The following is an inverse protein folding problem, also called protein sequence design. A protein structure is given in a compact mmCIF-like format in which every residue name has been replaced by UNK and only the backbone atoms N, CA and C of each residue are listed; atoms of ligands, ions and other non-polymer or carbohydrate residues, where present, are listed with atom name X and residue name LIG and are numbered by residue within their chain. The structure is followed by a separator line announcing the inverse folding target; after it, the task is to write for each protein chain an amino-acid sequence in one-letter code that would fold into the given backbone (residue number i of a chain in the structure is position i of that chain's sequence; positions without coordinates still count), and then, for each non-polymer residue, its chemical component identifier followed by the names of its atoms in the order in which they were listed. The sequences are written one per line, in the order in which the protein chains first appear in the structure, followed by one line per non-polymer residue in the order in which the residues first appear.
data_IF_467695331804
#
_entry.id   IF_467695331804
#
_cell.length_a   1.000
_cell.length_b   1.000
_cell.length_c   1.000
_cell.angle_alpha   90.00
_cell.angle_beta   90.00
_cell.angle_gamma   90.00
#
_symmetry.space_group_name_H-M   'P 1'
#
loop_
_entity.id
_entity.type
_entity.pdbx_description
1 polymer ?
#
# COMPACT_ATOMS: atom_id res chain seq x y z
N UNK A 1 -16.61 -16.20 -8.62
CA UNK A 1 -16.47 -16.01 -9.88
C UNK A 1 -15.60 -15.58 -10.24
N UNK A 2 -14.92 -15.74 -10.86
CA UNK A 2 -13.99 -14.79 -12.24
C UNK A 2 -14.55 -15.33 -13.37
N UNK A 3 -14.47 -14.02 -14.11
CA UNK A 3 -14.95 -13.73 -15.34
C UNK A 3 -14.16 -12.99 -16.34
N UNK A 4 -13.60 -13.36 -17.43
CA UNK A 4 -12.21 -12.30 -18.10
C UNK A 4 -13.01 -11.58 -19.01
N UNK A 5 -12.45 -10.33 -18.72
CA UNK A 5 -13.20 -9.21 -19.70
C UNK A 5 -12.38 -8.79 -20.95
N UNK A 6 -11.00 -8.88 -20.53
CA UNK A 6 -10.22 -8.78 -22.23
C UNK A 6 -9.01 -9.18 -21.79
N UNK A 7 -8.37 -9.99 -23.18
CA UNK A 7 -7.37 -10.57 -23.31
C UNK A 7 -6.45 -9.99 -24.29
N UNK A 8 -5.64 -9.55 -24.02
CA UNK A 8 -4.70 -8.52 -24.60
C UNK A 8 -3.09 -8.66 -25.06
N UNK A 9 -2.70 -8.64 -25.95
CA UNK A 9 -1.31 -9.55 -25.76
C UNK A 9 -0.27 -8.39 -26.64
N UNK A 10 1.08 -7.98 -25.63
CA UNK A 10 1.78 -7.05 -25.64
C UNK A 10 3.13 -8.04 -26.48
N UNK A 11 3.44 -7.83 -27.49
CA UNK A 11 4.74 -8.70 -28.04
C UNK A 11 5.75 -7.93 -27.64
N UNK A 12 5.98 -6.46 -27.73
CA UNK A 12 7.04 -6.09 -27.66
C UNK A 12 7.76 -5.98 -25.67
N UNK A 13 6.64 -6.70 -24.94
CA UNK A 13 6.97 -6.98 -23.40
C UNK A 13 6.62 -8.44 -23.24
N UNK A 14 6.36 -9.23 -24.02
CA UNK A 14 6.23 -10.62 -24.09
C UNK A 14 5.34 -10.91 -23.19
N UNK A 15 4.25 -10.57 -22.97
CA UNK A 15 3.36 -10.38 -21.62
C UNK A 15 1.75 -10.48 -22.41
N UNK A 16 0.95 -11.07 -22.26
CA UNK A 16 -0.73 -11.23 -22.33
C UNK A 16 -1.11 -10.04 -20.97
N UNK A 17 -1.77 -9.08 -21.28
CA UNK A 17 -2.42 -8.17 -20.02
C UNK A 17 -4.01 -8.95 -19.98
N UNK A 18 -4.24 -9.70 -19.31
CA UNK A 18 -5.53 -9.70 -18.58
C UNK A 18 -6.53 -8.73 -17.37
N UNK A 19 -7.93 -8.94 -18.58
CA UNK A 19 -8.57 -8.04 -17.20
C UNK A 19 -10.01 -9.29 -16.72
N UNK A 20 -10.00 -9.40 -15.38
CA UNK A 20 -11.38 -10.27 -15.33
C UNK A 20 -12.08 -9.13 -13.66
N UNK A 21 -13.14 -9.79 -14.21
CA UNK A 21 -14.36 -9.41 -12.86
C UNK A 21 -14.47 -10.36 -11.94
N UNK A 22 -14.35 -10.26 -10.81
CA UNK A 22 -14.42 -11.42 -9.85
C UNK A 22 -15.37 -10.95 -8.78
N UNK A 23 -16.38 -11.99 -8.86
CA UNK A 23 -17.61 -12.02 -7.51
C UNK A 23 -17.43 -12.85 -6.71
N UNK A 24 -17.69 -12.29 -5.68
CA UNK A 24 -16.70 -12.99 -4.46
C UNK A 24 -18.09 -12.77 -2.84
N UNK A 25 -18.60 -13.65 -2.13
CA UNK A 25 -19.62 -13.72 -1.25
C UNK A 25 -19.10 -13.43 -0.10
N UNK A 26 -19.16 -12.22 0.87
CA UNK A 26 -18.75 -11.46 2.06
C UNK A 26 -17.06 -11.05 1.93
N UNK A 27 -16.10 -11.11 2.49
CA UNK A 27 -15.37 -10.79 2.65
C UNK A 27 -14.33 -10.77 1.40
N UNK A 28 -13.41 -9.39 1.32
CA UNK A 28 -13.01 -9.42 0.29
C UNK A 28 -11.76 -10.49 0.05
N UNK A 29 -11.26 -11.25 -1.26
CA UNK A 29 -10.87 -12.43 -1.24
C UNK A 29 -8.81 -12.22 -1.15
N UNK A 30 -8.40 -13.53 -0.29
CA UNK A 30 -6.99 -13.06 -0.37
C UNK A 30 -6.48 -13.27 -2.18
N UNK A 31 -5.41 -12.20 -2.34
CA UNK A 31 -4.82 -12.03 -3.69
C UNK A 31 -3.99 -13.68 -4.28
N UNK A 32 -4.06 -14.32 -3.63
CA UNK A 32 -3.73 -15.74 -4.26
C UNK A 32 -4.95 -16.27 -4.51
N UNK A 33 -5.94 -16.73 -3.74
CA UNK A 33 -7.39 -17.31 -4.49
C UNK A 33 -7.48 -16.74 -5.14
N UNK A 34 -7.35 -15.19 -5.37
CA UNK A 34 -7.62 -14.33 -6.80
C UNK A 34 -6.86 -14.85 -7.91
N UNK A 35 -6.05 -14.86 -7.52
CA UNK A 35 -4.72 -15.46 -8.62
C UNK A 35 -5.01 -16.70 -9.49
N UNK A 36 -5.78 -17.96 -8.39
CA UNK A 36 -6.11 -18.95 -8.88
C UNK A 36 -7.70 -18.88 -9.83
N UNK A 37 -8.38 -18.22 -9.28
CA UNK A 37 -9.75 -18.19 -9.89
C UNK A 37 -9.50 -17.06 -11.12
N UNK A 38 -8.33 -16.36 -11.36
CA UNK A 38 -8.17 -16.17 -12.55
C UNK A 38 -7.86 -16.59 -13.34
N UNK A 39 -6.64 -17.41 -12.76
CA UNK A 39 -6.07 -18.08 -13.58
C UNK A 39 -6.60 -19.42 -14.45
N UNK A 40 -7.59 -20.19 -13.76
CA UNK A 40 -8.76 -21.20 -13.79
C UNK A 40 -9.44 -20.41 -15.06
N UNK A 41 -9.95 -19.34 -14.93
CA UNK A 41 -10.82 -18.79 -15.77
C UNK A 41 -10.08 -18.13 -17.32
N UNK A 42 -8.99 -18.07 -16.88
CA UNK A 42 -7.98 -17.69 -17.93
C UNK A 42 -7.26 -19.40 -18.83
N UNK A 43 -7.40 -20.43 -18.22
CA UNK A 43 -6.61 -21.15 -18.97
C UNK A 43 -5.13 -21.16 -18.75
N UNK A 44 -4.72 -20.55 -18.06
CA UNK A 44 -3.29 -20.32 -17.52
C UNK A 44 -2.40 -21.07 -16.76
N UNK A 45 -1.31 -21.54 -16.06
CA UNK A 45 -1.12 -21.97 -14.84
C UNK A 45 -0.90 -20.96 -14.08
N UNK A 46 -1.27 -20.81 -12.63
CA UNK A 46 -1.23 -19.70 -11.76
C UNK A 46 0.07 -19.17 -11.33
N UNK A 47 1.17 -19.64 -11.88
CA UNK A 47 2.68 -19.54 -11.85
C UNK A 47 2.91 -18.25 -12.91
N UNK A 48 2.53 -18.45 -13.89
CA UNK A 48 2.80 -17.81 -14.57
C UNK A 48 2.09 -16.26 -14.95
N UNK A 49 0.80 -16.34 -13.98
CA UNK A 49 0.32 -15.18 -13.87
C UNK A 49 0.67 -13.93 -12.54
N UNK A 50 1.12 -13.14 -12.88
CA UNK A 50 0.99 -11.58 -11.82
C UNK A 50 -0.08 -11.24 -12.15
N UNK A 51 -1.07 -10.81 -10.70
CA UNK A 51 -1.60 -10.09 -10.17
C UNK A 51 -1.25 -8.70 -10.33
N UNK A 52 -1.40 -7.35 -11.31
CA UNK A 52 -1.47 -6.26 -10.86
C UNK A 52 -1.94 -5.49 -9.71
N UNK A 53 -3.53 -5.12 -9.89
CA UNK A 53 -4.54 -4.19 -9.49
C UNK A 53 -5.43 -5.26 -9.01
N UNK A 54 -6.21 -4.90 -7.65
CA UNK A 54 -7.23 -5.71 -7.71
C UNK A 54 -8.09 -4.26 -7.35
N UNK A 55 -8.92 -3.78 -8.06
CA UNK A 55 -9.43 -2.86 -7.55
C UNK A 55 -11.14 -3.07 -7.50
N UNK A 56 -11.51 -3.33 -5.53
CA UNK A 56 -13.50 -3.66 -5.35
C UNK A 56 -13.84 -2.77 -5.39
N UNK A 57 -15.06 -2.92 -6.05
CA UNK A 57 -16.15 -1.68 -6.16
C UNK A 57 -16.78 -1.58 -4.88
N UNK A 58 -16.71 -0.22 -4.51
CA UNK A 58 -17.75 -0.16 -3.10
C UNK A 58 -18.97 0.02 -2.92
N UNK A 59 -19.26 -1.20 -1.95
CA UNK A 59 -20.88 -1.03 -1.79
C UNK A 59 -20.85 -2.26 -2.93
N UNK A 60 -20.59 -3.40 -3.63
CA UNK A 60 -20.68 -4.25 -4.53
C UNK A 60 -20.03 -5.36 -4.32
N UNK A 61 -20.06 -6.77 -3.78
CA UNK A 61 -18.99 -8.08 -3.80
C UNK A 61 -18.36 -8.02 -5.01
N UNK A 62 -18.25 -7.15 -5.70
CA UNK A 62 -17.16 -7.66 -6.99
C UNK A 62 -16.23 -6.67 -6.93
N UNK A 63 -14.61 -7.06 -7.76
CA UNK A 63 -13.34 -6.96 -8.20
C UNK A 63 -12.91 -6.73 -9.28
N UNK A 64 -12.11 -5.77 -9.95
CA UNK A 64 -12.09 -5.61 -10.79
C UNK A 64 -10.16 -5.97 -11.05
N UNK A 65 -9.70 -7.43 -11.71
CA UNK A 65 -8.63 -7.29 -11.55
C UNK A 65 -7.87 -7.52 -12.82
N UNK A 66 -6.77 -6.77 -12.70
CA UNK A 66 -5.95 -6.54 -14.28
C UNK A 66 -4.62 -7.48 -13.51
N UNK A 67 -4.13 -8.51 -14.31
CA UNK A 67 -3.12 -9.52 -14.42
C UNK A 67 -2.32 -9.31 -15.48
N UNK A 68 -0.53 -9.80 -15.42
CA UNK A 68 -0.18 -9.78 -16.50
C UNK A 68 0.24 -11.29 -16.94
N UNK A 69 0.18 -12.06 -17.81
CA UNK A 69 0.65 -13.53 -17.78
C UNK A 69 2.20 -13.01 -18.60
N UNK A 70 3.03 -13.96 -18.07
CA UNK A 70 4.35 -14.41 -19.19
C UNK A 70 4.22 -15.53 -19.02
N UNK A 71 5.25 -16.09 -20.64
CA UNK A 71 5.89 -17.06 -20.28
C UNK A 71 6.66 -17.73 -19.42
N UNK A 72 7.73 -17.04 -19.40
CA UNK A 72 8.66 -17.26 -18.67
C UNK A 72 8.94 -16.23 -17.37
N UNK A 73 9.51 -16.70 -15.99
CA UNK A 73 9.56 -15.76 -14.88
C UNK A 73 10.76 -15.01 -15.03
N UNK A 74 11.95 -15.48 -16.23
CA UNK A 74 12.95 -13.96 -16.06
C UNK A 74 12.41 -12.90 -16.92
N UNK A 75 11.68 -13.03 -17.68
CA UNK A 75 10.78 -12.11 -18.60
C UNK A 75 9.85 -10.75 -17.55
N UNK A 76 9.01 -11.62 -16.60
CA UNK A 76 8.46 -10.93 -15.28
C UNK A 76 9.34 -10.00 -14.40
N UNK A 77 10.66 -10.79 -14.49
CA UNK A 77 11.81 -10.10 -13.42
C UNK A 77 12.36 -8.83 -13.72
N UNK A 78 12.39 -8.73 -15.21
CA UNK A 78 13.06 -7.54 -16.05
C UNK A 78 11.87 -6.96 -16.26
N UNK A 79 10.68 -6.68 -16.60
CA UNK A 79 9.78 -5.81 -16.57
C UNK A 79 8.87 -5.31 -15.45
N UNK A 80 8.58 -6.21 -14.46
CA UNK A 80 7.63 -6.08 -13.20
C UNK A 80 8.80 -5.22 -12.22
N UNK A 81 7.85 -4.62 -11.36
CA UNK A 81 8.62 -3.72 -10.21
C UNK A 81 8.75 -4.85 -9.38
N UNK A 82 9.80 -5.07 -8.59
CA UNK A 82 10.72 -6.41 -7.74
C UNK A 82 9.82 -6.00 -6.50
N UNK A 83 8.96 -5.02 -6.12
CA UNK A 83 8.02 -5.29 -4.82
C UNK A 83 6.80 -6.04 -5.31
N UNK A 84 6.22 -6.44 -6.03
CA UNK A 84 5.21 -6.64 -7.51
C UNK A 84 5.78 -8.49 -7.03
N UNK A 85 6.65 -8.72 -7.40
CA UNK A 85 7.12 -10.08 -7.83
C UNK A 85 7.62 -10.96 -6.34
N UNK A 86 8.24 -9.68 -5.45
CA UNK A 86 8.27 -10.28 -3.99
C UNK A 86 6.75 -10.86 -3.33
N UNK A 87 5.52 -10.29 -3.66
CA UNK A 87 4.59 -10.16 -2.99
C UNK A 87 3.58 -11.76 -3.10
N UNK A 88 4.27 -12.53 -4.70
CA UNK A 88 3.93 -13.54 -5.10
C UNK A 88 5.01 -14.86 -4.88
N UNK A 89 5.82 -14.32 -4.23
CA UNK A 89 7.14 -15.02 -4.28
C UNK A 89 7.20 -15.58 -2.77
N UNK A 90 7.25 -14.56 -1.66
CA UNK A 90 7.37 -14.87 -0.36
C UNK A 90 6.08 -15.70 -0.13
N UNK A 91 4.83 -15.58 -0.82
CA UNK A 91 3.79 -16.50 -0.15
C UNK A 91 3.55 -17.85 -0.92
N UNK A 92 4.70 -18.08 -2.35
CA UNK A 92 4.42 -19.14 -2.10
C UNK A 92 5.34 -20.32 -1.88
N UNK A 93 6.48 -19.82 -1.13
CA UNK A 93 7.05 -20.44 0.12
C UNK A 93 6.27 -20.79 1.35
N UNK A 94 6.44 -22.38 1.73
CA UNK A 94 5.86 -22.51 2.93
C UNK A 94 6.32 -21.38 4.17
N UNK A 95 5.65 -21.28 4.79
CA UNK A 95 6.30 -20.49 5.91
C UNK A 95 6.08 -21.65 6.51
N UNK A 96 7.39 -21.97 7.39
CA UNK A 96 8.05 -22.37 8.64
C UNK A 96 8.37 -21.76 8.96
N UNK A 97 7.82 -21.52 10.45
CA UNK A 97 7.46 -21.21 11.50
C UNK A 97 8.45 -20.84 12.21
N UNK A 98 8.98 -19.47 12.60
CA UNK A 98 9.50 -18.84 14.15
C UNK A 98 8.32 -17.93 14.58
N UNK A 99 7.75 -18.71 15.70
CA UNK A 99 7.49 -18.04 16.96
C UNK A 99 8.02 -18.99 18.08
N UNK A 100 8.86 -18.55 18.61
CA UNK A 100 9.90 -18.50 19.80
C UNK A 100 11.36 -18.03 19.79
N UNK A 101 11.52 -17.57 20.69
CA UNK A 101 11.78 -16.37 21.25
C UNK A 101 11.64 -15.09 21.33
N UNK A 102 11.20 -14.16 22.05
CA UNK A 102 11.56 -14.11 23.59
C UNK A 102 10.22 -13.38 24.97
N UNK A 103 9.51 -14.08 25.70
CA UNK A 103 9.01 -13.43 26.54
C UNK A 103 8.95 -14.27 27.65
N UNK A 104 9.59 -14.31 28.71
CA UNK A 104 10.36 -14.66 29.43
C UNK A 104 11.63 -13.79 30.61
N UNK A 105 10.81 -12.73 30.71
CA UNK A 105 11.39 -11.80 31.95
C UNK A 105 10.47 -11.16 32.48
N UNK A 106 9.17 -11.09 33.40
CA UNK A 106 8.45 -10.66 34.24
C UNK A 106 8.76 -11.42 35.20
N UNK A 107 8.97 -10.12 36.60
CA UNK A 107 8.83 -10.18 37.94
C UNK A 107 9.17 -9.03 38.45
N UNK A 108 7.82 -8.46 38.67
CA UNK A 108 8.27 -6.97 39.43
C UNK A 108 8.33 -7.10 40.88
N UNK A 109 8.63 -6.08 41.97
CA UNK A 109 7.43 -5.54 42.38
C UNK A 109 7.86 -3.71 42.25
N UNK A 110 6.10 -3.33 42.75
CA UNK A 110 6.18 -2.01 42.81
C UNK A 110 6.45 -0.96 43.92
N UNK A 111 5.89 -0.03 44.09
CA UNK A 111 6.28 1.07 45.06
C UNK A 111 6.45 2.35 45.26
N UNK A 112 4.93 2.88 44.90
CA UNK A 112 4.82 4.40 44.42
C UNK A 112 4.46 4.78 46.28
N UNK A 113 5.29 6.08 46.30
CA UNK A 113 4.35 7.34 46.61
C UNK A 113 4.64 8.38 46.24
N UNK A 114 3.72 9.29 45.67
CA UNK A 114 4.09 11.21 44.97
C UNK A 114 3.78 11.62 46.50
N UNK A 115 4.80 12.96 46.11
CA UNK A 115 4.13 14.47 46.49
C UNK A 115 5.10 15.70 46.78
N UNK A 116 5.08 16.47 45.82
CA UNK A 116 4.62 17.79 46.38
C UNK A 116 6.13 18.30 47.01
N UNK A 117 6.78 19.47 46.02
CA UNK A 117 6.88 20.77 46.32
C UNK A 117 8.06 21.34 45.28
N UNK A 118 7.68 22.12 44.45
CA UNK A 118 6.83 23.47 44.46
C UNK A 118 8.61 24.60 44.69
N UNK A 119 8.35 25.84 44.19
CA UNK A 119 9.10 27.10 44.20
C UNK A 119 10.64 27.07 43.10
N UNK A 120 10.78 28.23 43.28
CA UNK A 120 9.90 29.26 42.29
C UNK A 120 11.17 29.99 41.10
N UNK A 121 10.32 30.54 40.42
CA UNK A 121 10.42 32.19 40.19
C UNK A 121 12.13 32.86 39.76
N UNK A 122 12.06 33.43 38.57
CA UNK A 122 11.03 34.90 38.42
C UNK A 122 12.17 35.67 36.94
N UNK A 123 11.00 36.33 36.42
CA UNK A 123 11.32 37.23 35.64
C UNK A 123 11.97 36.87 34.06
N UNK A 124 11.43 38.12 33.16
CA UNK A 124 9.68 38.60 33.04
C UNK A 124 9.76 38.84 31.55
N UNK A 125 8.63 38.39 30.49
CA UNK A 125 7.57 39.24 30.29
C UNK A 125 8.08 40.52 29.54
N UNK A 126 7.43 40.49 28.05
CA UNK A 126 6.50 41.21 27.75
C UNK A 126 7.12 41.61 25.78
N UNK A 127 5.90 40.70 25.15
CA UNK A 127 5.27 41.20 24.15
C UNK A 127 4.67 42.54 24.04
N UNK A 128 4.06 43.43 23.67
CA UNK A 128 3.32 42.64 22.26
C UNK A 128 4.05 43.77 21.06
N UNK A 129 3.73 43.41 19.54
CA UNK A 129 2.67 44.09 18.62
C UNK A 129 3.11 45.30 18.32
N UNK A 130 3.30 46.04 16.95
CA UNK A 130 2.51 46.44 15.80
C UNK A 130 3.71 46.78 14.94
N UNK A 131 3.54 46.58 13.52
CA UNK A 131 2.89 47.53 12.87
C UNK A 131 2.61 46.87 11.29
N UNK A 132 1.13 46.86 10.68
CA UNK A 132 1.09 46.35 9.74
C UNK A 132 0.49 47.55 8.61
N UNK A 133 1.50 48.08 8.17
CA UNK A 133 0.33 49.01 7.31
C UNK A 133 1.90 49.54 6.12
N UNK A 134 1.76 48.98 4.73
CA UNK A 134 1.63 50.14 3.05
C UNK A 134 1.13 48.98 2.02
N UNK A 135 0.01 48.53 1.73
CA UNK A 135 -0.54 48.66 0.71
C UNK A 135 -1.05 49.94 -0.19
N UNK A 136 -1.17 50.17 -1.48
CA UNK A 136 -1.56 50.86 -1.91
C UNK A 136 -0.82 52.59 -2.12
N UNK A 137 -0.33 52.66 -2.73
CA UNK A 137 -0.60 53.53 -3.53
C UNK A 137 0.47 53.83 -4.69
N UNK A 138 0.20 53.49 -6.02
CA UNK A 138 0.48 53.69 -7.51
C UNK A 138 0.39 55.25 -7.73
N UNK A 139 1.65 55.25 -8.62
CA UNK A 139 1.40 57.02 -9.32
C UNK A 139 2.32 57.98 -8.24
N UNK A 140 3.53 58.25 -9.36
CA UNK A 140 3.44 59.76 -9.91
C UNK A 140 5.22 59.95 -9.99
N UNK A 141 5.42 60.17 -10.81
CA UNK A 141 6.70 60.97 -11.51
C UNK A 141 7.99 60.36 -10.96
N UNK A 142 8.88 60.63 -11.20
CA UNK A 142 9.67 61.03 -12.64
C UNK A 142 10.91 60.35 -13.17
N UNK A 143 11.34 60.48 -13.77
CA UNK A 143 12.49 60.22 -15.42
C UNK A 143 14.08 60.83 -13.97
N UNK A 144 14.88 59.49 -14.78
CA UNK A 144 16.15 60.10 -15.27
C UNK A 144 16.86 58.25 -15.12
#
# INVERSE_FOLDING_TARGET
MAEILSKETQPLLGRTLIQARISFEGTTPDRMKVREDVAKAAGVPAKQLLVRTINTIYGKQEATVTGAVYENMDDAKAVEHKSLIAKHEKKEAPKEEERSSEAAKEGAPEGKPAAEKAAQEDTKEKKPAEDAKKAASDAEKQES
#
